data_IF_528604118428
#
_entry.id   IF_528604118428
#
_cell.length_a   1.000
_cell.length_b   1.000
_cell.length_c   1.000
_cell.angle_alpha   90.00
_cell.angle_beta   90.00
_cell.angle_gamma   90.00
#
_symmetry.space_group_name_H-M   'P 1'
#
loop_
_entity.id
_entity.type
_entity.pdbx_description
1 polymer ?
#
# COMPACT_ATOMS: atom_id res chain seq x y z
N UNK A 1 1.77 -17.61 6.52
CA UNK A 1 2.88 -17.04 5.77
C UNK A 1 2.26 -16.48 4.34
N UNK A 2 1.97 -15.03 4.51
CA UNK A 2 0.85 -14.72 3.22
C UNK A 2 2.48 -14.01 2.69
N UNK A 3 2.39 -14.40 1.23
CA UNK A 3 3.68 -13.98 0.15
C UNK A 3 3.03 -12.43 -0.43
N UNK A 4 3.31 -11.85 0.51
CA UNK A 4 3.23 -10.61 0.13
C UNK A 4 4.56 -9.80 -0.92
N UNK A 5 4.18 -10.07 -1.78
CA UNK A 5 4.79 -9.19 -2.58
C UNK A 5 5.20 -7.97 -2.98
N UNK A 6 5.80 -7.28 -2.75
CA UNK A 6 6.04 -6.07 -2.33
C UNK A 6 6.18 -5.27 -4.02
N UNK A 7 5.13 -4.20 -4.32
CA UNK A 7 5.31 -3.99 -5.60
C UNK A 7 6.30 -2.83 -5.66
N UNK A 8 6.48 -1.82 -4.75
CA UNK A 8 7.54 -0.70 -4.86
C UNK A 8 8.24 -0.54 -3.50
N UNK A 9 9.38 0.32 -3.40
CA UNK A 9 9.91 0.65 -1.99
C UNK A 9 10.33 2.30 -2.58
N UNK A 10 9.57 3.12 -1.38
CA UNK A 10 9.81 4.59 -1.96
C UNK A 10 10.56 5.02 -0.77
N UNK A 11 11.82 6.34 -0.81
CA UNK A 11 12.55 6.66 0.20
C UNK A 11 13.09 8.30 -0.24
N UNK A 12 13.29 8.97 0.90
CA UNK A 12 13.92 10.53 0.38
C UNK A 12 14.58 10.80 1.77
N UNK A 13 15.82 11.51 1.34
CA UNK A 13 16.02 12.45 2.80
C UNK A 13 15.53 13.70 3.21
N UNK A 14 15.72 13.81 4.47
CA UNK A 14 14.59 14.94 5.12
C UNK A 14 15.49 16.56 4.45
N UNK A 15 14.35 16.70 4.30
CA UNK A 15 14.71 18.79 3.97
C UNK A 15 14.81 19.30 5.33
N UNK A 16 16.18 20.27 4.68
CA UNK A 16 16.69 20.82 5.92
C UNK A 16 15.86 21.79 6.88
N UNK A 17 14.52 21.70 6.50
CA UNK A 17 13.37 22.48 7.48
C UNK A 17 13.00 21.39 8.22
N UNK A 18 12.89 20.47 7.63
CA UNK A 18 12.02 19.40 7.85
C UNK A 18 12.52 18.19 9.24
N UNK A 19 14.05 18.73 9.52
CA UNK A 19 14.94 18.48 10.31
C UNK A 19 14.81 18.79 11.84
N UNK A 20 13.63 20.09 11.77
CA UNK A 20 13.62 20.74 12.71
C UNK A 20 12.41 20.11 13.56
N UNK A 21 11.39 19.46 12.35
CA UNK A 21 10.47 18.61 12.67
C UNK A 21 9.90 17.98 14.36
N UNK A 22 9.32 17.23 14.90
CA UNK A 22 8.91 16.63 15.74
C UNK A 22 8.74 15.00 15.21
N UNK A 23 9.28 14.07 15.97
CA UNK A 23 8.94 13.11 15.09
C UNK A 23 7.94 13.06 14.61
N UNK A 24 6.50 12.76 14.86
CA UNK A 24 5.22 12.86 14.93
C UNK A 24 4.93 13.60 13.22
N UNK A 25 5.49 14.52 13.30
CA UNK A 25 5.23 15.50 11.84
C UNK A 25 6.09 15.03 10.92
N UNK A 26 7.18 14.32 11.24
CA UNK A 26 8.04 13.50 10.31
C UNK A 26 7.76 12.36 9.46
N UNK A 27 7.27 11.55 10.71
CA UNK A 27 6.13 10.50 10.14
C UNK A 27 5.13 10.58 9.71
N UNK A 28 4.30 11.47 10.04
CA UNK A 28 3.10 11.69 8.81
C UNK A 28 3.71 12.56 7.74
N UNK A 29 4.98 13.36 8.01
CA UNK A 29 4.92 13.97 6.70
C UNK A 29 5.58 12.30 5.21
N UNK A 30 6.23 11.61 6.19
CA UNK A 30 6.33 10.21 5.57
C UNK A 30 4.84 9.66 4.60
N UNK A 31 3.62 8.99 5.13
CA UNK A 31 2.34 9.34 4.95
C UNK A 31 2.23 9.99 3.89
N UNK A 32 2.39 11.52 3.99
CA UNK A 32 2.06 12.18 2.58
C UNK A 32 2.69 12.15 1.75
N UNK A 33 4.14 11.69 1.40
CA UNK A 33 5.36 11.54 0.58
C UNK A 33 4.64 10.55 -0.17
N UNK A 34 4.91 9.18 0.45
CA UNK A 34 4.26 8.18 -0.26
C UNK A 34 3.13 8.25 -1.09
N UNK A 35 1.45 8.68 -0.32
CA UNK A 35 0.06 9.17 -0.87
C UNK A 35 0.61 9.86 -2.39
N UNK A 36 1.83 11.29 -2.05
CA UNK A 36 2.06 11.51 -3.35
C UNK A 36 2.38 10.56 -4.32
N UNK A 37 3.60 10.54 -4.03
CA UNK A 37 4.08 9.49 -5.52
C UNK A 37 3.58 8.22 -5.79
N UNK A 38 2.61 7.95 -4.70
CA UNK A 38 1.68 6.85 -5.46
C UNK A 38 0.67 6.94 -5.70
N UNK A 39 -0.33 8.35 -5.93
CA UNK A 39 -1.32 8.79 -5.84
C UNK A 39 -1.88 8.51 -6.97
N UNK A 40 -1.38 7.95 -7.94
CA UNK A 40 -2.23 7.39 -9.39
C UNK A 40 -2.55 5.91 -8.93
N UNK A 41 -1.98 5.32 -8.32
CA UNK A 41 -2.15 3.71 -7.88
C UNK A 41 -3.13 4.00 -6.64
N UNK A 42 -3.43 5.00 -6.00
CA UNK A 42 -3.73 4.99 -4.64
C UNK A 42 -5.22 5.61 -4.82
N UNK A 43 -5.88 6.25 -5.36
CA UNK A 43 -6.92 7.46 -5.78
C UNK A 43 -8.15 6.24 -5.90
N UNK A 44 -9.10 6.61 -5.44
CA UNK A 44 -10.06 5.63 -5.14
C UNK A 44 -10.18 4.37 -4.92
N UNK A 45 -9.13 3.26 -4.25
CA UNK A 45 -8.73 2.55 -3.57
C UNK A 45 -8.47 2.36 -1.78
N UNK A 46 -9.39 1.82 -1.32
CA UNK A 46 -9.05 1.80 0.27
C UNK A 46 -7.75 1.34 0.39
N UNK A 47 -6.69 1.73 0.83
CA UNK A 47 -5.13 1.95 1.46
C UNK A 47 -4.86 1.53 2.57
N UNK A 48 -4.54 0.50 3.42
CA UNK A 48 -4.14 0.30 4.88
C UNK A 48 -2.64 1.30 4.97
N UNK A 49 -1.91 1.27 5.70
CA UNK A 49 -0.80 2.27 5.72
C UNK A 49 -0.16 1.42 7.27
N UNK A 50 0.60 0.73 7.49
CA UNK A 50 1.06 0.28 8.37
C UNK A 50 2.43 1.27 8.94
N UNK A 51 1.99 1.79 10.12
CA UNK A 51 3.38 2.49 10.92
C UNK A 51 3.46 2.08 12.05
N UNK A 52 4.83 2.02 12.73
CA UNK A 52 5.73 1.87 13.89
C UNK A 52 5.08 3.08 14.63
N UNK A 53 4.41 3.86 14.46
CA UNK A 53 3.97 5.46 15.44
C UNK A 53 2.95 5.24 16.02
N UNK A 54 2.30 4.89 17.32
CA UNK A 54 0.77 4.73 17.71
C UNK A 54 0.28 5.87 17.35
N UNK A 55 0.98 7.11 17.63
CA UNK A 55 -0.10 8.41 17.68
C UNK A 55 -0.43 8.89 16.41
N UNK A 56 -0.04 7.84 15.54
CA UNK A 56 -0.17 8.27 14.15
C UNK A 56 -1.98 7.72 13.71
N UNK A 57 -1.83 6.76 14.38
CA UNK A 57 -3.44 5.91 14.51
C UNK A 57 -4.43 7.12 14.60
N UNK A 58 -4.02 8.10 15.34
CA UNK A 58 -5.38 9.23 16.04
C UNK A 58 -5.01 10.44 15.30
N UNK A 59 -4.46 10.45 14.15
CA UNK A 59 -4.30 11.63 13.15
C UNK A 59 -5.29 12.32 13.02
N UNK A 60 -6.48 11.53 12.99
CA UNK A 60 -7.80 12.11 12.21
C UNK A 60 -9.20 12.13 13.03
N UNK A 61 -8.84 12.19 14.44
CA UNK A 61 -9.46 12.04 15.23
C UNK A 61 -9.07 12.90 16.61
N UNK A 62 -7.95 13.89 15.87
CA UNK A 62 -7.23 14.86 17.01
C UNK A 62 -7.82 16.04 16.57
N UNK A 63 -8.12 16.96 17.20
CA UNK A 63 -8.79 18.49 16.89
C UNK A 63 -8.00 19.70 17.01
N UNK A 64 -7.09 19.59 17.72
CA UNK A 64 -5.50 20.50 17.62
C UNK A 64 -4.69 20.13 16.73
N UNK A 65 -5.05 20.40 15.34
CA UNK A 65 -4.01 20.43 14.18
C UNK A 65 -2.95 21.53 14.21
N UNK A 66 -1.82 21.43 14.08
CA UNK A 66 -1.37 22.54 13.47
C UNK A 66 -0.69 23.30 12.03
N UNK A 67 -1.40 23.91 11.73
CA UNK A 67 -1.59 24.67 9.90
C UNK A 67 -0.48 23.83 9.16
N UNK A 68 -0.01 23.16 9.02
CA UNK A 68 0.86 22.18 8.75
C UNK A 68 0.38 20.51 8.40
N UNK A 69 -0.24 20.10 9.92
CA UNK A 69 -0.85 19.25 9.44
C UNK A 69 -2.27 19.36 9.06
N UNK A 70 -3.24 20.51 9.40
CA UNK A 70 -4.24 20.60 8.33
C UNK A 70 -4.19 20.45 6.95
N UNK A 71 -2.85 21.24 6.37
CA UNK A 71 -3.06 20.87 5.16
C UNK A 71 -2.60 19.01 4.47
N UNK A 72 -1.95 18.53 5.46
CA UNK A 72 -1.97 17.45 4.95
C UNK A 72 -3.21 16.36 5.20
N UNK A 73 -3.76 16.76 5.83
CA UNK A 73 -5.14 16.32 6.44
C UNK A 73 -5.74 16.37 5.35
N UNK A 74 -5.84 17.95 5.02
CA UNK A 74 -6.85 17.91 3.46
C UNK A 74 -6.33 16.94 2.30
N UNK A 75 -4.98 16.65 2.28
CA UNK A 75 -4.73 15.94 1.26
C UNK A 75 -4.98 14.10 1.88
N UNK A 76 -5.25 14.42 3.09
CA UNK A 76 -5.72 12.63 3.17
C UNK A 76 -6.83 12.29 3.00
N UNK A 77 -7.98 13.42 3.32
CA UNK A 77 -9.13 13.41 2.80
C UNK A 77 -9.79 12.75 1.50
N UNK A 78 -8.37 13.38 0.64
CA UNK A 78 -8.63 12.86 -0.87
C UNK A 78 -8.73 11.24 -1.27
N UNK A 79 -8.07 10.87 -0.50
CA UNK A 79 -8.02 9.07 -0.07
C UNK A 79 -8.40 8.41 0.72
N UNK A 80 -9.33 7.18 0.57
CA UNK A 80 -9.63 6.17 1.69
C UNK A 80 -8.14 5.37 1.88
N UNK A 81 -7.84 6.07 2.68
CA UNK A 81 -6.66 5.73 4.37
C UNK A 81 -7.04 4.96 5.41
N UNK A 82 -6.47 4.45 5.74
CA UNK A 82 -6.43 3.70 6.71
C UNK A 82 -5.54 3.72 7.74
N UNK A 83 -4.96 4.17 9.10
CA UNK A 83 -3.96 3.78 9.71
C UNK A 83 -3.85 2.70 10.68
N UNK A 84 -2.71 1.70 10.49
CA UNK A 84 -3.26 1.07 11.55
C UNK A 84 -1.22 0.72 12.21
N UNK A 85 -1.66 0.45 13.31
CA UNK A 85 0.00 0.16 14.17
C UNK A 85 0.42 -0.70 14.06
N UNK A 86 1.89 -1.16 13.96
CA UNK A 86 2.05 -2.42 13.39
C UNK A 86 3.41 -1.95 14.41
N UNK A 87 3.94 -3.15 15.62
CA UNK A 87 5.04 -2.99 16.50
C UNK A 87 6.68 -3.17 15.66
N UNK A 88 7.49 -2.36 15.71
CA UNK A 88 8.58 -1.67 14.95
C UNK A 88 9.24 -3.19 14.61
N UNK A 89 9.41 -4.23 15.31
CA UNK A 89 9.81 -5.46 14.83
C UNK A 89 9.58 -6.30 13.60
N UNK A 90 7.87 -5.78 13.13
CA UNK A 90 7.66 -6.40 12.27
C UNK A 90 8.06 -5.33 10.81
N UNK A 91 9.19 -4.04 10.97
CA UNK A 91 9.23 -3.22 10.29
C UNK A 91 10.69 -3.01 9.38
N UNK A 92 11.10 -4.47 9.14
CA UNK A 92 12.71 -4.75 8.82
C UNK A 92 12.89 -4.37 7.64
N UNK A 93 11.77 -4.06 6.76
CA UNK A 93 12.43 -3.71 5.31
C UNK A 93 12.62 -2.32 5.22
N UNK A 94 11.69 -1.69 5.68
CA UNK A 94 12.09 -0.17 5.83
C UNK A 94 13.23 0.14 6.86
N UNK A 95 13.44 -0.65 7.87
CA UNK A 95 14.57 -0.15 8.49
C UNK A 95 15.98 -0.11 7.83
N UNK A 96 16.17 -1.56 6.67
CA UNK A 96 17.01 -1.64 6.26
C UNK A 96 17.32 -0.86 5.14
N UNK A 97 15.99 -0.46 4.43
CA UNK A 97 16.03 0.82 3.63
C UNK A 97 16.77 2.32 4.04
N UNK A 98 16.42 2.56 5.06
CA UNK A 98 16.77 3.58 5.44
C UNK A 98 17.98 3.36 5.89
N UNK A 99 18.69 2.74 6.63
CA UNK A 99 20.25 2.13 7.05
C UNK A 99 20.53 2.74 6.19
N UNK A 100 20.53 1.81 4.43
CA UNK A 100 21.42 1.94 3.64
C UNK A 100 21.35 3.26 2.64
N UNK A 101 19.73 3.76 2.65
CA UNK A 101 20.02 5.67 2.67
C UNK A 101 20.94 6.41 3.74
N UNK A 102 21.16 6.18 4.58
CA UNK A 102 21.75 7.03 5.47
C UNK A 102 23.51 6.76 5.51
N UNK A 103 23.41 5.40 4.99
CA UNK A 103 25.16 5.32 5.76
C UNK A 103 25.79 5.50 7.27
N UNK A 104 24.98 4.99 7.91
CA UNK A 104 24.72 5.03 9.38
C UNK A 104 24.93 3.65 9.88
N UNK A 105 25.96 3.32 10.33
CA UNK A 105 26.04 2.81 11.72
C UNK A 105 25.25 3.01 13.14
N UNK A 106 24.21 2.37 13.16
CA UNK A 106 24.01 2.65 14.69
C UNK A 106 23.40 4.32 15.38
N UNK A 107 22.55 4.62 15.62
CA UNK A 107 22.02 5.33 16.44
C UNK A 107 21.62 6.56 15.10
N UNK A 108 20.27 6.29 14.70
CA UNK A 108 19.26 6.70 14.31
C UNK A 108 17.41 6.54 14.20
N UNK A 109 16.68 6.77 15.07
CA UNK A 109 15.42 5.86 15.30
C UNK A 109 14.51 5.94 13.73
N UNK A 110 13.72 5.07 13.68
CA UNK A 110 13.03 4.75 12.10
C UNK A 110 12.14 6.55 12.16
N UNK A 111 11.50 7.23 11.55
CA UNK A 111 10.89 8.05 10.73
C UNK A 111 9.47 7.39 10.35
N UNK A 112 8.76 6.50 9.96
CA UNK A 112 7.81 5.74 9.66
C UNK A 112 8.51 5.09 8.08
N UNK A 113 7.86 3.67 8.22
CA UNK A 113 7.66 2.97 6.65
C UNK A 113 5.86 2.85 6.75
N UNK A 114 5.77 2.60 5.34
CA UNK A 114 4.76 2.42 4.85
C UNK A 114 4.49 1.74 3.74
N UNK A 115 3.73 0.20 3.74
CA UNK A 115 3.45 -0.64 3.24
C UNK A 115 1.86 -0.36 2.59
N UNK A 116 2.07 0.11 1.20
CA UNK A 116 0.88 0.57 0.85
C UNK A 116 0.31 -1.03 0.07
N UNK A 117 -0.88 -1.77 1.19
CA UNK A 117 -1.87 -2.75 0.24
C UNK A 117 -2.68 -2.06 -0.45
N UNK A 118 -2.22 -2.28 -2.25
CA UNK A 118 -3.75 -2.22 -3.32
C UNK A 118 -4.48 -3.28 -2.50
N UNK A 119 -5.84 -3.06 -2.13
CA UNK A 119 -6.97 -4.16 -1.56
C UNK A 119 -7.86 -4.81 -2.92
N UNK A 120 -7.73 -3.60 -3.70
CA UNK A 120 -7.64 -3.62 -5.41
C UNK A 120 -7.85 -5.09 -5.93
N UNK A 121 -6.29 -5.28 -6.26
CA UNK A 121 -5.83 -6.97 -6.50
C UNK A 121 -6.63 -8.14 -5.89
N UNK A 122 -6.61 -7.66 -4.14
CA UNK A 122 -7.72 -9.07 -4.13
C UNK A 122 -9.13 -8.84 -4.08
N UNK A 123 -9.68 -8.08 -4.26
CA UNK A 123 -10.77 -7.71 -4.78
C UNK A 123 -11.46 -8.46 -6.19
N UNK A 124 -10.05 -7.94 -6.78
CA UNK A 124 -9.97 -8.36 -8.28
C UNK A 124 -10.21 -10.30 -8.29
N UNK A 125 -9.22 -10.40 -7.91
CA UNK A 125 -8.70 -11.82 -7.62
C UNK A 125 -10.45 -12.67 -6.88
N UNK A 126 -10.91 -12.25 -6.20
CA UNK A 126 -11.80 -12.67 -5.28
C UNK A 126 -12.98 -12.36 -6.26
N UNK A 127 -13.51 -11.53 -6.69
CA UNK A 127 -14.34 -11.24 -7.67
C UNK A 127 -14.48 -12.22 -9.12
N UNK A 128 -13.23 -12.50 -9.35
CA UNK A 128 -13.13 -13.53 -10.59
C UNK A 128 -13.62 -15.02 -10.53
N UNK A 129 -13.95 -15.31 -8.81
CA UNK A 129 -14.68 -16.54 -8.78
C UNK A 129 -16.22 -16.32 -8.61
N UNK A 130 -16.62 -15.02 -8.09
CA UNK A 130 -17.60 -14.71 -8.22
C UNK A 130 -18.52 -15.05 -10.13
N UNK A 131 -17.51 -14.65 -11.27
CA UNK A 131 -18.03 -14.94 -12.25
C UNK A 131 -18.34 -16.38 -13.30
N UNK A 132 -19.55 -16.46 -13.46
CA UNK A 132 -19.71 -17.70 -14.16
C UNK A 132 -18.73 -18.01 -15.58
N UNK A 133 -18.91 -16.95 -16.09
CA UNK A 133 -17.85 -17.14 -18.05
C UNK A 133 -16.61 -17.15 -17.12
N UNK A 134 -15.95 -16.76 -15.92
CA UNK A 134 -14.46 -16.63 -15.37
C UNK A 134 -14.48 -18.07 -15.68
N UNK A 135 -14.92 -18.78 -14.38
CA UNK A 135 -15.51 -20.40 -14.25
C UNK A 135 -15.52 -21.07 -15.29
N UNK A 136 -16.12 -20.71 -16.13
CA UNK A 136 -16.42 -21.90 -17.28
C UNK A 136 -14.87 -21.61 -18.17
N UNK A 137 -14.56 -20.59 -18.43
CA UNK A 137 -13.00 -20.54 -18.76
C UNK A 137 -11.91 -20.93 -18.38
N UNK A 138 -11.97 -21.48 -16.76
CA UNK A 138 -11.56 -21.53 -15.58
C UNK A 138 -11.72 -23.26 -16.02
N UNK A 139 -12.54 -24.11 -16.22
CA UNK A 139 -12.50 -25.53 -16.45
C UNK A 139 -12.17 -25.36 -17.79
N UNK A 140 -12.27 -24.91 -19.11
CA UNK A 140 -11.81 -25.41 -19.74
C UNK A 140 -10.16 -25.05 -20.50
N UNK A 141 -9.90 -24.17 -19.53
CA UNK A 141 -8.39 -24.44 -18.90
C UNK A 141 -7.94 -25.49 -19.00
N UNK A 142 -8.39 -26.15 -17.26
CA UNK A 142 -8.11 -27.06 -17.09
C UNK A 142 -8.46 -28.71 -17.46
N UNK A 143 -9.10 -28.12 -18.78
CA UNK A 143 -9.22 -29.09 -19.58
C UNK A 143 -8.19 -29.12 -20.95
N UNK A 144 -7.30 -28.44 -20.68
CA UNK A 144 -6.26 -28.06 -21.96
C UNK A 144 -6.41 -27.37 -23.50
N UNK A 145 -7.93 -27.38 -23.40
CA UNK A 145 -8.25 -26.79 -24.48
C UNK A 145 -8.45 -25.30 -24.92
N UNK A 146 -7.81 -24.38 -23.73
CA UNK A 146 -7.68 -22.59 -24.03
C UNK A 146 -6.12 -22.80 -24.12
N UNK A 147 -5.52 -21.98 -25.55
CA UNK A 147 -3.97 -22.07 -25.90
C UNK A 147 -3.66 -20.89 -25.44
N UNK A 148 -4.36 -19.81 -24.63
CA UNK A 148 -3.47 -18.75 -24.24
C UNK A 148 -3.93 -18.24 -22.76
N UNK A 149 -4.40 -19.22 -21.64
CA UNK A 149 -5.41 -18.51 -20.39
C UNK A 149 -3.92 -19.76 -19.55
N UNK A 150 -3.56 -18.52 -18.49
CA UNK A 150 -2.73 -19.47 -17.41
C UNK A 150 -3.67 -19.55 -16.32
N UNK A 151 -2.99 -20.64 -15.42
CA UNK A 151 -3.85 -20.41 -13.87
C UNK A 151 -2.48 -20.02 -12.90
N UNK A 152 -2.70 -19.27 -12.07
CA UNK A 152 -1.28 -18.71 -11.00
C UNK A 152 -1.25 -19.73 -9.72
N UNK A 153 -0.32 -19.81 -9.13
CA UNK A 153 -0.68 -20.57 -7.82
C UNK A 153 -1.92 -20.50 -7.16
N UNK A 154 -2.45 -18.97 -7.34
CA UNK A 154 -3.47 -19.15 -6.61
C UNK A 154 -4.80 -19.14 -7.32
N UNK A 155 -4.86 -20.04 -8.58
CA UNK A 155 -6.22 -20.31 -9.31
C UNK A 155 -6.75 -19.09 -9.84
N UNK A 156 -6.02 -17.98 -10.02
CA UNK A 156 -6.05 -16.82 -10.81
C UNK A 156 -6.15 -16.77 -12.23
N UNK A 157 -7.01 -16.17 -13.11
CA UNK A 157 -7.02 -16.56 -14.36
C UNK A 157 -6.40 -15.66 -14.80
N UNK A 158 -5.16 -15.36 -15.97
CA UNK A 158 -4.87 -15.07 -16.54
C UNK A 158 -4.40 -15.17 -18.10
N UNK A 159 -4.73 -14.18 -18.79
CA UNK A 159 -4.21 -14.23 -20.38
C UNK A 159 -3.48 -13.30 -20.83
N UNK A 160 -2.33 -13.80 -21.35
CA UNK A 160 -1.10 -13.50 -21.79
C UNK A 160 -0.63 -12.28 -20.80
N UNK A 161 -0.36 -12.99 -19.68
CA UNK A 161 0.52 -12.10 -18.46
C UNK A 161 -0.12 -11.21 -17.90
N UNK A 162 -1.73 -11.54 -17.99
CA UNK A 162 -2.22 -9.95 -17.66
C UNK A 162 -3.76 -10.88 -16.95
N UNK A 163 -3.80 -10.38 -15.75
CA UNK A 163 -4.90 -10.43 -14.88
C UNK A 163 -6.17 -10.45 -15.49
N UNK A 164 -7.54 -10.77 -15.41
CA UNK A 164 -8.68 -10.93 -16.42
C UNK A 164 -9.16 -10.34 -15.23
N UNK A 165 -9.80 -9.67 -15.62
CA UNK A 165 -10.89 -8.43 -14.33
C UNK A 165 -12.49 -9.11 -15.20
N UNK A 166 -12.84 -9.58 -13.84
CA UNK A 166 -14.59 -9.52 -13.52
C UNK A 166 -15.00 -8.40 -13.87
N UNK A 167 -16.31 -8.27 -15.56
CA UNK A 167 -16.96 -7.33 -15.69
C UNK A 167 -18.22 -7.13 -15.19
N UNK A 168 -18.09 -6.95 -13.54
CA UNK A 168 -19.07 -6.71 -12.52
C UNK A 168 -19.35 -5.08 -12.60
N UNK A 169 -20.20 -5.17 -12.37
CA UNK A 169 -20.57 -3.71 -12.92
C UNK A 169 -19.81 -2.27 -11.51
N UNK A 170 -19.06 -3.55 -10.31
CA UNK A 170 -18.57 -2.38 -9.43
C UNK A 170 -17.13 -2.25 -9.51
N UNK A 171 -16.49 -2.64 -10.82
CA UNK A 171 -14.99 -2.44 -10.99
C UNK A 171 -14.18 -1.47 -12.22
N UNK A 172 -15.51 -1.00 -12.33
CA UNK A 172 -15.38 0.22 -13.64
C UNK A 172 -15.75 1.58 -13.15
#
# INVERSE_FOLDING_TARGET
MHDKNVIAYASRQLKVHERKYPTHDLELSAVVFALKIWGNYLYGIKCEVFTDHFSLQHVFTQKDLNLRQRRWMELLKDYDVTIQYHQGKANVVADALIQKALGISEKGGVLASIEVRATFLEEIKAKQFENENLNELRKKTVSDKAQDATLDTGDVLSFKERICVSRVDDLI
#
